data_IF_981123999484
#
_entry.id   IF_981123999484
#
_cell.length_a   1.000
_cell.length_b   1.000
_cell.length_c   1.000
_cell.angle_alpha   90.00
_cell.angle_beta   90.00
_cell.angle_gamma   90.00
#
_symmetry.space_group_name_H-M   'P 1'
#
loop_
_entity.id
_entity.type
_entity.pdbx_description
1 polymer ?
#
# COMPACT_ATOMS: atom_id res chain seq x y z
N UNK A 1 2.69 13.85 16.43
CA UNK A 1 2.67 13.57 15.25
C UNK A 1 3.50 12.47 14.86
N UNK A 2 3.76 11.77 14.33
CA UNK A 2 4.86 10.52 14.01
C UNK A 2 5.79 11.28 12.49
N UNK A 3 6.97 10.87 12.73
CA UNK A 3 8.00 11.26 12.01
C UNK A 3 9.01 10.34 11.71
N UNK A 4 9.04 9.83 10.03
CA UNK A 4 9.92 9.05 9.71
C UNK A 4 10.53 10.10 8.09
N UNK A 5 12.38 10.38 9.03
CA UNK A 5 13.14 10.95 7.89
C UNK A 5 13.85 9.65 7.06
N UNK A 6 13.75 9.99 5.85
CA UNK A 6 14.83 9.51 5.06
C UNK A 6 15.77 9.68 4.08
N UNK A 7 16.78 10.48 4.37
CA UNK A 7 17.77 10.23 2.52
C UNK A 7 18.27 9.28 2.31
N UNK A 8 18.23 8.78 1.08
CA UNK A 8 18.79 8.07 -0.14
C UNK A 8 20.19 8.58 -0.23
N UNK A 9 21.04 8.14 -0.22
CA UNK A 9 22.64 8.09 -1.31
C UNK A 9 23.01 7.20 -2.28
N UNK A 10 22.75 7.44 -3.38
CA UNK A 10 23.14 6.13 -4.47
C UNK A 10 24.33 5.64 -4.33
N UNK A 11 24.29 4.14 -4.56
CA UNK A 11 26.09 3.67 -4.35
C UNK A 11 26.25 3.26 -5.90
N UNK A 12 24.87 2.46 -6.53
CA UNK A 12 25.15 2.20 -7.84
C UNK A 12 24.19 2.31 -8.80
N UNK A 13 23.80 2.00 -9.76
CA UNK A 13 22.70 1.00 -10.20
C UNK A 13 21.63 0.22 -9.80
N UNK A 14 22.14 -0.81 -9.10
CA UNK A 14 20.95 -1.44 -7.99
C UNK A 14 21.05 -1.13 -6.96
N UNK A 15 21.73 -0.27 -6.36
CA UNK A 15 21.78 -0.43 -4.56
C UNK A 15 21.97 1.27 -4.21
N UNK A 16 21.37 1.74 -3.18
CA UNK A 16 21.53 2.79 -2.02
C UNK A 16 21.78 2.62 -0.82
N UNK A 17 22.00 2.82 -0.27
CA UNK A 17 22.51 3.49 1.22
C UNK A 17 20.61 4.63 1.87
N UNK A 18 20.00 3.91 2.32
CA UNK A 18 19.15 4.53 2.90
C UNK A 18 19.29 4.93 4.73
N UNK A 19 19.62 6.09 5.08
CA UNK A 19 19.70 6.81 6.22
C UNK A 19 18.26 7.05 6.91
N UNK A 20 17.91 6.47 7.79
CA UNK A 20 16.23 6.59 8.35
C UNK A 20 16.44 7.10 9.82
N UNK A 21 15.53 8.06 10.50
CA UNK A 21 15.28 7.60 11.74
C UNK A 21 13.74 7.95 12.14
N UNK A 22 13.61 7.77 13.22
CA UNK A 22 11.84 8.45 13.64
C UNK A 22 12.47 9.13 15.11
N UNK A 23 12.55 10.06 15.47
CA UNK A 23 12.75 11.02 16.81
C UNK A 23 14.37 10.96 16.44
N UNK A 24 14.94 10.94 17.67
CA UNK A 24 16.79 11.00 17.61
C UNK A 24 17.48 9.62 18.37
N UNK A 25 16.67 8.75 19.01
CA UNK A 25 16.97 7.41 19.56
C UNK A 25 17.08 6.22 18.24
N UNK A 26 15.89 6.08 17.56
CA UNK A 26 15.62 5.23 17.00
C UNK A 26 16.26 5.70 15.33
N UNK A 27 17.68 5.36 14.77
CA UNK A 27 17.79 5.40 13.54
C UNK A 27 18.51 4.42 13.17
N UNK A 28 19.06 4.27 12.35
CA UNK A 28 20.20 3.34 11.28
C UNK A 28 20.07 3.94 10.02
N UNK A 29 20.87 2.50 9.12
CA UNK A 29 20.73 2.75 7.38
C UNK A 29 20.76 1.58 7.07
N UNK A 30 19.96 1.64 5.81
CA UNK A 30 19.76 0.00 5.40
C UNK A 30 20.57 0.46 4.08
N UNK A 31 21.34 -0.79 3.64
CA UNK A 31 21.71 -1.19 2.14
C UNK A 31 20.31 -1.67 1.44
N UNK A 32 20.04 -0.81 0.43
CA UNK A 32 19.11 -1.65 0.01
C UNK A 32 19.42 -1.70 -1.64
N UNK A 33 19.74 -3.11 -1.82
CA UNK A 33 19.97 -3.91 -3.36
C UNK A 33 18.69 -4.33 -3.89
N UNK A 34 18.88 -3.83 -5.14
CA UNK A 34 17.78 -4.40 -6.08
C UNK A 34 18.30 -5.18 -7.30
N UNK A 35 17.38 -6.62 -7.73
CA UNK A 35 17.33 -6.96 -8.42
C UNK A 35 17.46 -6.85 -10.10
N UNK A 36 17.68 -5.48 -10.06
CA UNK A 36 17.47 -4.60 -11.24
C UNK A 36 18.17 -3.27 -11.09
N UNK A 37 18.97 -2.89 -12.42
CA UNK A 37 19.45 -1.56 -12.31
C UNK A 37 18.28 -0.78 -13.10
N UNK A 38 18.70 0.55 -12.28
CA UNK A 38 17.72 1.97 -12.65
C UNK A 38 18.96 2.86 -12.34
N UNK A 39 18.86 4.15 -13.29
CA UNK A 39 19.70 5.24 -13.03
C UNK A 39 19.35 6.07 -12.00
N UNK A 40 17.63 6.35 -11.37
CA UNK A 40 17.70 6.88 -9.86
C UNK A 40 17.01 5.65 -9.31
N UNK A 41 18.06 4.60 -8.96
CA UNK A 41 18.34 3.46 -8.25
C UNK A 41 17.51 4.02 -6.20
N UNK A 42 18.19 5.22 -6.04
CA UNK A 42 18.38 6.56 -4.84
C UNK A 42 16.90 6.84 -4.36
N UNK A 43 16.08 7.23 -5.83
CA UNK A 43 14.28 7.55 -5.86
C UNK A 43 14.13 5.90 -5.03
N UNK A 44 14.04 4.76 -6.07
CA UNK A 44 13.83 3.44 -5.80
C UNK A 44 13.57 3.37 -4.20
N UNK A 45 15.07 2.98 -3.80
CA UNK A 45 15.83 2.76 -2.86
C UNK A 45 14.37 3.10 -1.46
N UNK A 46 14.80 4.76 -1.33
CA UNK A 46 13.92 5.42 -0.63
C UNK A 46 12.96 4.83 -0.27
N UNK A 47 11.94 4.38 -1.31
CA UNK A 47 10.01 4.75 -1.40
C UNK A 47 10.53 2.93 -1.14
N UNK A 48 11.15 2.19 -1.22
CA UNK A 48 11.51 0.70 -0.76
C UNK A 48 11.31 0.96 0.29
N UNK A 49 12.35 1.28 1.28
CA UNK A 49 13.27 2.06 2.55
C UNK A 49 11.83 2.56 3.12
N UNK A 50 10.87 3.34 2.56
CA UNK A 50 10.10 3.65 3.56
C UNK A 50 8.39 2.93 3.75
N UNK A 51 8.45 1.84 2.72
CA UNK A 51 7.27 1.26 2.70
C UNK A 51 7.93 0.20 3.57
N UNK A 52 9.22 -0.27 3.66
CA UNK A 52 9.81 -1.63 4.48
C UNK A 52 9.16 -0.91 5.77
N UNK A 53 10.01 0.07 6.29
CA UNK A 53 10.07 0.60 7.79
C UNK A 53 8.94 0.93 8.04
N UNK A 54 8.12 1.40 7.39
CA UNK A 54 6.82 2.15 7.73
C UNK A 54 5.58 0.70 8.34
N UNK A 55 5.49 -0.35 7.13
CA UNK A 55 4.76 -1.37 7.02
C UNK A 55 5.16 -2.29 7.50
N UNK A 56 6.51 -2.84 7.39
CA UNK A 56 6.63 -3.97 8.06
C UNK A 56 7.98 -4.49 8.86
N UNK A 57 8.79 -3.40 8.96
CA UNK A 57 9.39 -3.14 10.48
C UNK A 57 8.72 -2.57 11.54
N UNK A 58 7.42 -1.66 11.25
CA UNK A 58 6.78 -1.01 12.04
C UNK A 58 7.57 -0.06 12.62
N UNK A 59 8.52 0.78 12.77
CA UNK A 59 9.12 1.56 13.26
C UNK A 59 8.79 3.03 14.30
N UNK A 60 7.25 2.93 13.66
CA UNK A 60 6.09 3.51 14.89
C UNK A 60 5.65 2.70 15.85
N UNK A 61 6.20 1.48 16.35
CA UNK A 61 5.33 0.55 17.01
C UNK A 61 4.28 0.23 16.87
N UNK A 62 3.47 0.40 15.59
CA UNK A 62 2.12 0.17 15.37
C UNK A 62 1.78 0.41 13.68
N UNK A 63 1.10 -0.78 13.10
CA UNK A 63 0.80 -0.95 11.89
C UNK A 63 -0.37 0.44 11.60
N UNK A 64 0.43 0.91 10.15
CA UNK A 64 -0.67 2.37 9.69
C UNK A 64 -1.74 1.84 8.99
N UNK A 65 -2.66 2.23 9.87
CA UNK A 65 -3.95 2.11 8.90
C UNK A 65 -4.93 3.26 8.09
N UNK A 66 -3.61 4.46 8.09
CA UNK A 66 -3.67 5.34 7.11
C UNK A 66 -2.88 6.36 7.72
N UNK A 67 -2.48 7.40 6.58
CA UNK A 67 -1.50 8.21 6.60
C UNK A 67 -1.86 9.28 7.28
N UNK A 68 -3.17 9.67 7.87
CA UNK A 68 -3.01 10.79 8.83
C UNK A 68 -2.65 10.50 10.30
N UNK A 69 -1.63 11.27 10.67
CA UNK A 69 -0.68 11.56 11.93
C UNK A 69 0.39 10.94 12.02
N UNK A 70 1.02 10.58 10.36
CA UNK A 70 2.18 10.58 10.12
C UNK A 70 3.01 11.91 9.05
N UNK A 71 3.95 11.95 9.51
CA UNK A 71 4.72 12.56 8.45
C UNK A 71 5.82 11.97 8.24
N UNK A 72 6.04 12.19 7.08
CA UNK A 72 7.44 11.72 5.72
C UNK A 72 8.15 12.99 5.55
N UNK A 73 9.54 13.03 5.98
CA UNK A 73 10.81 13.71 5.14
C UNK A 73 11.77 13.38 4.96
N UNK A 74 11.48 13.27 3.31
CA UNK A 74 12.29 12.06 2.37
C UNK A 74 13.08 13.30 1.55
N UNK A 75 14.32 12.71 0.71
CA UNK A 75 15.27 13.20 0.04
C UNK A 75 14.72 13.61 -1.05
N UNK A 76 14.40 13.26 -1.96
CA UNK A 76 13.16 13.14 -3.40
C UNK A 76 12.06 13.69 -3.08
N UNK A 77 11.85 15.01 -3.46
CA UNK A 77 10.97 15.82 -4.10
C UNK A 77 9.89 14.97 -4.68
N UNK A 78 10.24 13.66 -5.82
CA UNK A 78 9.96 13.05 -6.55
C UNK A 78 8.85 12.36 -5.56
N UNK A 79 9.07 12.03 -4.64
CA UNK A 79 8.18 11.13 -3.75
C UNK A 79 6.98 11.61 -3.06
N UNK A 80 7.21 12.48 -3.08
CA UNK A 80 6.10 14.15 -2.91
C UNK A 80 5.15 13.80 -3.78
N UNK A 81 5.68 14.27 -5.01
CA UNK A 81 4.77 14.24 -6.58
C UNK A 81 4.34 13.06 -6.44
N UNK A 82 4.87 11.76 -6.31
CA UNK A 82 4.18 11.05 -6.71
C UNK A 82 3.07 9.99 -5.62
N UNK A 83 2.80 11.18 -4.38
CA UNK A 83 1.70 10.37 -3.07
C UNK A 83 0.89 11.16 -3.66
N UNK A 84 0.68 12.56 -4.50
CA UNK A 84 -0.09 13.47 -4.99
C UNK A 84 -0.54 12.97 -6.29
N UNK A 85 0.16 11.86 -6.94
CA UNK A 85 -0.32 11.78 -8.39
C UNK A 85 0.19 12.30 -9.35
N UNK A 86 1.42 13.30 -8.97
CA UNK A 86 1.56 14.29 -10.36
C UNK A 86 2.90 13.89 -10.58
N UNK A 87 3.57 13.09 -10.48
CA UNK A 87 4.90 12.47 -11.01
C UNK A 87 5.15 12.19 -12.42
N UNK A 88 6.06 12.70 -13.33
CA UNK A 88 6.27 12.31 -14.67
C UNK A 88 7.04 10.84 -14.24
N UNK A 89 8.01 10.31 -13.06
CA UNK A 89 8.58 9.30 -13.09
C UNK A 89 7.77 7.84 -12.88
N UNK A 90 6.97 7.12 -13.93
CA UNK A 90 6.10 6.75 -14.17
C UNK A 90 6.41 5.24 -14.04
N UNK A 91 8.21 5.04 -13.97
CA UNK A 91 8.62 4.04 -13.30
C UNK A 91 8.67 3.56 -11.70
N UNK A 92 8.31 4.59 -11.04
CA UNK A 92 8.11 4.97 -9.40
C UNK A 92 7.29 4.54 -8.94
N UNK A 93 5.88 4.54 -10.00
CA UNK A 93 4.76 5.09 -9.55
C UNK A 93 3.94 3.44 -8.77
N UNK A 94 4.83 2.05 -8.97
CA UNK A 94 4.35 1.01 -8.27
C UNK A 94 4.43 0.90 -7.02
N UNK A 95 6.05 1.24 -6.93
CA UNK A 95 6.82 1.13 -5.74
C UNK A 95 6.20 2.12 -4.58
N UNK A 96 5.63 3.50 -5.04
CA UNK A 96 5.44 4.56 -4.65
C UNK A 96 3.42 4.35 -4.21
N UNK A 97 2.86 3.33 -4.49
CA UNK A 97 1.46 3.05 -4.67
C UNK A 97 1.40 3.05 -3.03
N UNK A 98 1.90 2.25 -1.76
CA UNK A 98 1.51 2.39 -0.53
C UNK A 98 1.22 4.19 -0.02
N UNK A 99 2.12 4.78 -0.58
CA UNK A 99 1.65 6.22 -0.25
C UNK A 99 -0.15 6.74 -0.77
N UNK A 100 0.01 6.08 -1.84
CA UNK A 100 -2.15 6.06 -1.78
C UNK A 100 -2.88 6.09 -1.96
N UNK A 101 -2.01 3.96 -1.12
CA UNK A 101 -3.03 3.57 -0.05
C UNK A 101 -3.02 3.91 1.21
N UNK A 102 -1.82 2.64 1.88
CA UNK A 102 -2.30 2.57 3.01
C UNK A 102 -1.83 3.86 4.20
N UNK A 103 -0.82 4.76 3.38
CA UNK A 103 -0.12 5.82 4.32
C UNK A 103 -0.82 6.90 3.09
N UNK A 104 -2.03 6.83 2.80
CA UNK A 104 -2.92 8.02 1.85
C UNK A 104 -3.08 9.05 3.20
N UNK A 105 -2.70 10.26 3.08
CA UNK A 105 -2.90 11.60 3.86
C UNK A 105 -1.87 11.71 4.98
N UNK A 106 -0.37 11.10 4.66
CA UNK A 106 0.80 11.34 5.63
C UNK A 106 1.08 12.66 4.94
N UNK A 107 1.58 13.69 5.63
CA UNK A 107 1.99 14.68 5.51
C UNK A 107 3.73 14.39 5.05
N UNK A 108 3.88 14.99 3.86
CA UNK A 108 5.34 14.77 3.03
C UNK A 108 5.93 16.31 3.15
N UNK A 109 7.37 15.94 3.63
CA UNK A 109 7.87 16.99 3.23
C UNK A 109 9.58 16.37 2.47
N UNK A 110 10.36 17.55 2.38
CA UNK A 110 11.50 17.30 1.53
C UNK A 110 12.54 18.10 2.36
N UNK A 111 13.36 17.29 2.45
CA UNK A 111 14.77 17.76 3.87
C UNK A 111 16.26 16.94 3.24
N UNK A 112 17.15 17.21 2.78
CA UNK A 112 18.50 16.24 2.83
C UNK A 112 19.53 16.32 3.85
N UNK A 113 19.07 17.06 5.20
CA UNK A 113 19.88 17.26 6.38
C UNK A 113 20.37 15.84 6.80
N UNK A 114 21.51 15.73 7.35
CA UNK A 114 21.67 14.52 8.33
C UNK A 114 21.58 14.79 9.30
N UNK A 115 21.24 15.68 10.04
CA UNK A 115 20.94 15.73 11.14
C UNK A 115 20.59 14.88 12.06
N UNK A 116 21.14 14.25 13.13
CA UNK A 116 20.83 13.11 14.52
C UNK A 116 20.85 12.07 13.28
N UNK A 117 21.12 11.77 12.09
CA UNK A 117 20.60 10.34 11.11
C UNK A 117 22.50 9.68 11.84
N UNK A 118 22.14 7.84 11.10
CA UNK A 118 23.42 7.53 11.87
C UNK A 118 25.01 7.50 10.70
N UNK A 119 25.89 7.25 10.88
CA UNK A 119 27.04 6.94 10.26
C UNK A 119 27.11 5.95 9.60
N UNK A 120 27.78 5.63 8.73
CA UNK A 120 28.47 4.44 8.26
C UNK A 120 29.25 3.51 9.13
N UNK A 121 29.77 4.00 10.31
CA UNK A 121 30.58 3.09 10.99
C UNK A 121 30.60 2.72 12.69
N UNK A 122 29.40 3.74 13.07
CA UNK A 122 28.84 3.59 14.12
C UNK A 122 27.76 2.72 14.92
N UNK A 123 27.06 2.12 13.35
CA UNK A 123 25.52 1.71 13.19
C UNK A 123 26.04 0.05 12.70
N UNK A 124 24.75 -0.36 12.31
CA UNK A 124 24.96 -1.97 11.74
C UNK A 124 24.40 -1.64 10.73
N UNK A 125 24.73 -1.42 9.55
CA UNK A 125 23.88 -1.33 8.28
C UNK A 125 23.12 -2.84 8.37
N UNK A 126 21.79 -2.18 7.96
CA UNK A 126 20.91 -3.87 7.70
C UNK A 126 20.94 -3.66 6.14
N UNK A 127 21.22 -4.80 5.41
CA UNK A 127 20.72 -5.29 3.87
C UNK A 127 19.68 -5.84 3.58
N UNK A 128 18.70 -4.75 3.24
CA UNK A 128 17.46 -5.01 2.34
C UNK A 128 17.66 -5.69 0.80
N UNK A 129 17.66 -7.03 0.81
CA UNK A 129 17.51 -7.74 -0.58
C UNK A 129 15.94 -7.24 -1.09
N UNK A 130 15.85 -6.84 -1.94
CA UNK A 130 14.74 -6.57 -2.89
C UNK A 130 14.21 -7.20 -4.38
N UNK A 131 13.44 -7.88 -4.00
CA UNK A 131 12.71 -8.60 -5.20
C UNK A 131 11.74 -7.53 -5.40
N UNK A 132 11.90 -7.56 -7.29
CA UNK A 132 10.78 -6.21 -7.35
C UNK A 132 9.75 -6.07 -7.10
N UNK A 133 9.11 -7.83 -7.51
CA UNK A 133 7.84 -8.46 -7.51
C UNK A 133 7.12 -7.89 -6.04
N UNK A 134 7.76 -8.11 -5.21
CA UNK A 134 7.08 -7.99 -3.50
C UNK A 134 6.88 -6.61 -3.47
N UNK A 135 7.50 -5.45 -4.20
CA UNK A 135 7.48 -4.33 -3.86
C UNK A 135 6.89 -3.13 -4.66
N UNK A 136 6.28 -3.67 -6.09
CA UNK A 136 5.97 -3.67 -7.15
C UNK A 136 4.34 -3.90 -7.22
N UNK A 137 3.91 -4.73 -5.80
CA UNK A 137 2.56 -5.30 -6.09
C UNK A 137 1.36 -4.22 -5.06
N UNK A 138 0.28 -3.73 -6.18
CA UNK A 138 -0.66 -2.97 -5.56
C UNK A 138 -2.02 -3.28 -5.03
N UNK A 139 -1.53 -4.48 -4.18
CA UNK A 139 -2.67 -5.22 -3.41
C UNK A 139 -1.62 -5.37 -2.35
N UNK A 140 -2.52 -5.02 -1.23
CA UNK A 140 -2.19 -5.55 0.42
C UNK A 140 -3.05 -6.72 0.59
N UNK A 141 -2.43 -8.16 1.31
CA UNK A 141 -2.98 -8.87 1.48
C UNK A 141 -3.43 -9.27 3.17
N UNK A 142 -4.88 -9.38 3.66
CA UNK A 142 -5.70 -9.43 4.71
C UNK A 142 -6.15 -10.32 4.67
N UNK A 143 -5.88 -10.97 5.78
CA UNK A 143 -6.76 -12.38 6.31
C UNK A 143 -8.01 -11.41 7.38
N UNK A 144 -9.28 -12.45 6.55
CA UNK A 144 -10.57 -12.42 6.96
C UNK A 144 -10.92 -13.25 8.08
N UNK A 145 -12.37 -13.24 8.75
CA UNK A 145 -12.68 -14.32 9.52
C UNK A 145 -13.75 -15.46 8.63
N UNK A 146 -14.65 -14.45 7.68
CA UNK A 146 -15.15 -15.14 6.83
C UNK A 146 -14.77 -15.42 5.44
N UNK A 147 -14.21 -14.93 4.99
CA UNK A 147 -13.34 -15.27 3.59
C UNK A 147 -11.83 -16.07 3.55
N UNK A 148 -11.32 -15.45 4.39
CA UNK A 148 -10.30 -16.72 4.75
C UNK A 148 -9.04 -15.20 4.10
N UNK A 149 -8.17 -15.53 3.65
CA UNK A 149 -7.24 -14.10 3.24
C UNK A 149 -7.37 -13.36 1.70
N UNK A 150 -7.51 -12.10 1.50
CA UNK A 150 -7.93 -11.46 0.42
C UNK A 150 -6.77 -10.28 0.14
N UNK A 151 -6.69 -10.47 -0.92
CA UNK A 151 -5.85 -9.11 -1.34
C UNK A 151 -7.01 -8.18 -2.37
N UNK A 152 -6.36 -6.87 -1.64
CA UNK A 152 -7.05 -5.64 -1.58
C UNK A 152 -6.28 -4.71 -2.41
N UNK A 153 -7.06 -4.81 -3.70
CA UNK A 153 -6.23 -3.98 -4.55
C UNK A 153 -6.56 -2.30 -4.36
N UNK A 154 -5.42 -1.43 -4.67
CA UNK A 154 -5.78 0.17 -4.56
C UNK A 154 -6.80 0.69 -5.45
N UNK A 155 -7.44 0.03 -6.88
CA UNK A 155 -8.40 0.25 -7.33
C UNK A 155 -9.42 -0.26 -6.49
N UNK A 156 -10.08 -1.05 -5.63
CA UNK A 156 -11.04 -1.09 -4.80
C UNK A 156 -11.05 -0.43 -3.83
N UNK A 157 -10.08 0.09 -3.21
CA UNK A 157 -9.89 1.29 -2.07
C UNK A 157 -10.47 2.06 -3.19
N UNK A 158 -9.77 2.71 -4.02
CA UNK A 158 -10.60 3.90 -4.93
C UNK A 158 -11.88 4.50 -4.64
N UNK A 159 -12.44 3.19 -5.67
CA UNK A 159 -14.09 2.54 -5.67
C UNK A 159 -14.96 2.34 -4.26
N UNK A 160 -14.09 1.91 -3.27
CA UNK A 160 -14.95 2.21 -1.82
C UNK A 160 -14.50 3.79 -1.58
N UNK A 161 -13.44 4.60 -1.61
CA UNK A 161 -13.81 6.03 -1.14
C UNK A 161 -15.11 6.58 -1.77
N UNK A 162 -14.64 6.60 -3.31
CA UNK A 162 -16.12 7.02 -4.34
C UNK A 162 -17.25 6.83 -4.15
N UNK A 163 -17.81 5.56 -3.34
CA UNK A 163 -19.12 4.90 -3.22
C UNK A 163 -19.54 5.11 -2.30
N UNK A 164 -19.02 5.14 -1.24
CA UNK A 164 -19.74 5.11 0.24
C UNK A 164 -20.62 6.03 0.42
N UNK A 165 -21.78 5.89 0.78
CA UNK A 165 -23.16 6.81 1.13
C UNK A 165 -22.74 6.92 2.46
N UNK A 166 -22.48 6.03 3.85
CA UNK A 166 -22.58 6.20 4.92
C UNK A 166 -21.69 6.98 5.77
N UNK A 167 -21.19 8.21 5.16
CA UNK A 167 -20.17 8.73 5.55
C UNK A 167 -19.02 9.51 4.66
N UNK A 168 -18.14 10.19 5.01
CA UNK A 168 -16.32 10.13 4.28
C UNK A 168 -15.59 9.75 5.17
N UNK A 169 -15.45 8.55 4.81
CA UNK A 169 -14.25 7.51 5.58
C UNK A 169 -12.78 8.07 6.28
N UNK A 170 -12.70 8.95 7.02
CA UNK A 170 -11.40 9.50 7.08
C UNK A 170 -10.18 9.06 7.11
N UNK A 171 -10.18 7.19 6.86
CA UNK A 171 -9.35 6.52 6.79
C UNK A 171 -9.93 5.02 6.30
N UNK A 172 -9.81 5.19 4.59
CA UNK A 172 -10.42 4.53 3.75
C UNK A 172 -10.00 3.11 4.02
N UNK A 173 -8.72 2.91 4.26
CA UNK A 173 -8.13 1.34 4.32
C UNK A 173 -9.24 0.95 5.80
N UNK A 174 -8.42 1.32 6.81
CA UNK A 174 -9.28 0.88 8.01
C UNK A 174 -10.42 0.65 7.77
N UNK A 175 -11.54 1.48 7.32
CA UNK A 175 -12.29 1.31 7.53
C UNK A 175 -13.39 0.21 6.30
N UNK A 176 -12.39 0.01 5.25
CA UNK A 176 -13.16 -1.01 4.38
C UNK A 176 -12.33 -2.52 4.94
N UNK A 177 -11.32 -2.58 5.52
CA UNK A 177 -10.51 -3.71 6.39
C UNK A 177 -11.42 -3.99 7.47
N UNK A 178 -12.08 -3.21 8.31
CA UNK A 178 -12.93 -3.52 9.23
C UNK A 178 -14.25 -3.83 9.00
N UNK A 179 -14.59 -3.61 7.54
CA UNK A 179 -16.18 -3.91 7.55
C UNK A 179 -15.21 -5.55 6.64
N UNK A 180 -14.24 -6.12 6.00
CA UNK A 180 -13.83 -7.16 5.39
C UNK A 180 -13.83 -8.22 6.42
N UNK A 181 -13.42 -7.72 7.54
CA UNK A 181 -12.66 -8.45 8.77
C UNK A 181 -14.38 -8.64 9.62
N UNK A 182 -15.25 -8.26 9.66
CA UNK A 182 -16.94 -8.96 9.95
C UNK A 182 -17.15 -10.25 10.23
N UNK A 183 -17.59 -10.92 11.21
CA UNK A 183 -17.21 -12.29 11.03
C UNK A 183 -18.66 -13.07 10.12
N UNK A 184 -19.77 -12.38 10.25
CA UNK A 184 -20.93 -12.62 9.66
C UNK A 184 -20.88 -12.25 8.29
N UNK A 185 -19.91 -11.95 7.44
CA UNK A 185 -19.66 -11.98 5.95
C UNK A 185 -20.13 -13.11 5.16
N UNK A 186 -21.49 -13.06 4.04
CA UNK A 186 -21.83 -14.11 4.05
C UNK A 186 -21.96 -14.07 2.13
N UNK A 187 -21.53 -14.88 1.81
CA UNK A 187 -21.53 -15.37 0.33
C UNK A 187 -22.94 -14.65 -0.35
N UNK A 188 -23.22 -14.23 -1.44
CA UNK A 188 -24.42 -13.42 -1.69
C UNK A 188 -24.66 -13.81 -2.85
N UNK A 189 -25.91 -14.17 -3.34
CA UNK A 189 -26.47 -14.18 -4.54
C UNK A 189 -26.42 -13.32 -5.42
N UNK A 190 -25.63 -13.83 -6.99
CA UNK A 190 -25.66 -12.77 -8.10
C UNK A 190 -26.87 -12.49 -8.88
N UNK A 191 -26.80 -11.34 -9.22
CA UNK A 191 -27.98 -11.26 -9.83
C UNK A 191 -27.05 -10.65 -11.42
N UNK A 192 -27.96 -11.76 -12.32
CA UNK A 192 -28.01 -12.05 -13.98
C UNK A 192 -27.31 -11.40 -14.66
N UNK A 193 -27.89 -9.88 -14.46
CA UNK A 193 -27.29 -8.60 -14.84
C UNK A 193 -25.92 -8.31 -14.65
N UNK A 194 -25.53 -8.45 -13.70
CA UNK A 194 -24.25 -8.43 -12.98
C UNK A 194 -23.21 -9.15 -13.16
N UNK A 195 -23.69 -10.41 -13.31
CA UNK A 195 -23.08 -11.89 -13.99
C UNK A 195 -22.70 -11.54 -15.62
N UNK A 196 -23.55 -10.97 -16.59
CA UNK A 196 -23.00 -10.74 -18.11
C UNK A 196 -22.30 -9.39 -18.07
N UNK A 197 -22.39 -8.40 -17.42
CA UNK A 197 -21.41 -7.14 -17.52
C UNK A 197 -20.06 -7.74 -16.90
N UNK A 198 -20.06 -8.13 -16.07
CA UNK A 198 -18.37 -8.78 -15.68
C UNK A 198 -18.19 -10.12 -16.71
N UNK A 199 -18.99 -10.98 -17.38
CA UNK A 199 -17.84 -11.85 -17.78
C UNK A 199 -17.76 -11.50 -18.99
N UNK A 200 -18.31 -10.05 -19.80
CA UNK A 200 -17.72 -9.51 -20.71
C UNK A 200 -16.16 -8.51 -20.01
N UNK A 201 -16.40 -8.41 -19.18
CA UNK A 201 -15.21 -7.26 -18.86
C UNK A 201 -14.18 -8.42 -18.35
N UNK A 202 -14.20 -9.76 -17.56
CA UNK A 202 -12.97 -10.50 -17.18
C UNK A 202 -13.55 -12.06 -18.05
N UNK A 203 -14.12 -12.12 -18.80
CA UNK A 203 -14.60 -13.08 -19.72
C UNK A 203 -14.40 -14.34 -18.71
N UNK A 204 -14.34 -14.71 -17.46
CA UNK A 204 -14.88 -15.51 -16.74
C UNK A 204 -16.13 -15.20 -15.84
N UNK A 205 -17.49 -15.92 -15.07
CA UNK A 205 -18.27 -16.12 -14.28
C UNK A 205 -17.81 -16.53 -12.84
N UNK A 206 -17.65 -18.01 -13.06
CA UNK A 206 -16.90 -19.09 -12.03
C UNK A 206 -16.08 -18.75 -11.18
N UNK A 207 -15.20 -17.55 -11.37
CA UNK A 207 -13.57 -17.08 -10.43
C UNK A 207 -14.10 -15.85 -9.65
N UNK A 208 -15.88 -15.80 -10.04
CA UNK A 208 -16.33 -14.49 -9.44
C UNK A 208 -17.18 -14.81 -7.86
N UNK A 209 -16.70 -13.70 -6.67
CA UNK A 209 -17.81 -14.35 -5.35
C UNK A 209 -18.15 -12.85 -5.11
N UNK A 210 -19.19 -12.57 -4.69
CA UNK A 210 -20.10 -11.25 -4.30
C UNK A 210 -20.29 -11.24 -2.76
N UNK A 211 -19.20 -11.00 -1.59
CA UNK A 211 -19.78 -11.04 -0.37
C UNK A 211 -20.40 -9.68 0.08
N UNK A 212 -21.44 -9.96 1.19
CA UNK A 212 -21.64 -8.65 2.36
C UNK A 212 -22.63 -8.90 3.01
N UNK A 213 -23.17 -8.43 3.98
CA UNK A 213 -24.31 -8.43 5.47
C UNK A 213 -25.84 -9.14 4.49
N UNK A 214 -25.92 -9.64 4.82
CA UNK A 214 -27.27 -9.97 4.41
C UNK A 214 -28.06 -8.92 4.21
N UNK A 215 -28.51 -7.52 5.31
CA UNK A 215 -29.15 -6.55 4.92
C UNK A 215 -28.11 -5.49 4.65
N UNK A 216 -27.09 -5.85 4.75
CA UNK A 216 -26.62 -4.60 3.90
C UNK A 216 -26.62 -4.29 2.53
N UNK A 217 -26.65 -3.16 2.14
CA UNK A 217 -26.76 -2.48 0.36
C UNK A 217 -25.05 -2.62 0.47
N UNK A 218 -24.39 -2.91 0.60
CA UNK A 218 -22.83 -2.60 0.70
C UNK A 218 -22.24 -4.68 -0.13
N UNK A 219 -21.52 -4.39 -0.98
CA UNK A 219 -21.14 -5.41 -1.55
C UNK A 219 -19.80 -5.42 -2.18
N UNK A 220 -19.16 -6.65 -1.69
CA UNK A 220 -17.93 -6.76 -2.04
C UNK A 220 -17.39 -7.77 -3.45
N UNK A 221 -17.29 -7.20 -4.41
CA UNK A 221 -16.70 -8.32 -5.41
C UNK A 221 -15.23 -8.82 -5.63
N UNK A 222 -15.33 -10.06 -5.53
CA UNK A 222 -14.07 -11.00 -5.61
C UNK A 222 -14.22 -11.56 -6.55
N UNK A 223 -12.51 -11.41 -6.45
CA UNK A 223 -12.13 -12.25 -8.25
C UNK A 223 -11.09 -13.49 -7.64
N UNK A 224 -11.36 -14.38 -8.18
CA UNK A 224 -10.40 -15.62 -7.52
C UNK A 224 -9.71 -15.72 -8.67
N UNK A 225 -8.27 -15.88 -8.07
CA UNK A 225 -6.93 -15.65 -9.43
C UNK A 225 -6.53 -16.78 -9.69
N UNK A 226 -6.68 -17.89 -10.58
CA UNK A 226 -6.08 -18.83 -11.08
C UNK A 226 -5.39 -19.44 -10.75
N UNK A 227 -3.80 -18.53 -10.75
CA UNK A 227 -2.51 -19.47 -10.51
C UNK A 227 -2.42 -19.33 -8.94
N UNK A 228 -2.80 -18.54 -8.39
CA UNK A 228 -2.72 -18.67 -6.83
C UNK A 228 -3.79 -19.18 -5.71
N UNK A 229 -4.86 -19.00 -6.75
CA UNK A 229 -6.42 -19.12 -6.03
C UNK A 229 -7.05 -18.06 -4.50
N UNK A 230 -6.05 -17.05 -4.76
CA UNK A 230 -6.62 -15.62 -3.91
C UNK A 230 -7.15 -15.39 -4.37
N UNK A 231 -8.38 -14.31 -3.26
CA UNK A 231 -9.42 -13.68 -3.68
C UNK A 231 -8.64 -12.31 -3.86
N UNK A 232 -9.26 -11.57 -4.60
CA UNK A 232 -8.27 -10.42 -5.26
C UNK A 232 -9.82 -9.85 -4.81
N UNK A 233 -9.93 -8.37 -4.15
CA UNK A 233 -11.14 -7.42 -4.07
C UNK A 233 -11.03 -6.70 -5.05
N UNK A 234 -11.52 -6.21 -6.20
CA UNK A 234 -11.54 -5.53 -7.48
C UNK A 234 -12.55 -4.74 -7.14
N UNK A 235 -13.71 -4.41 -6.76
CA UNK A 235 -14.67 -3.33 -6.67
C UNK A 235 -15.33 -3.59 -5.47
N UNK A 236 -16.03 -2.47 -4.70
CA UNK A 236 -16.76 -1.93 -3.58
C UNK A 236 -17.96 -1.57 -4.03
N UNK A 237 -19.54 -1.58 -3.68
CA UNK A 237 -20.39 -1.20 -4.40
C UNK A 237 -21.48 -0.84 -3.15
N UNK A 238 -22.72 0.06 -3.53
CA UNK A 238 -24.35 0.24 -3.09
C UNK A 238 -25.19 0.00 -3.72
N UNK A 239 -25.81 -1.65 -3.70
CA UNK A 239 -26.87 -1.94 -4.36
C UNK A 239 -28.05 -0.58 -4.21
N UNK A 240 -28.03 0.04 -5.73
CA UNK A 240 -29.20 0.69 -5.20
C UNK A 240 -30.49 -0.15 -5.53
N UNK A 241 -31.91 0.25 -4.97
CA UNK A 241 -32.47 -0.23 -4.94
C UNK A 241 -33.43 0.37 -6.48
#
# INVERSE_FOLDING_TARGET
>A
MMTLTTVAKKTSNNSALVFWRVGTKRKGILDVRTDFEHEESDLLAELIAIRHLALDKQVFCREPGAGAGYKLVVSKGAIKKLALGKSSKAFAAKFASFLTGRMQGATIEVAQGMDYMDEPGESNIELLDVDKQAFTQTYDEINTPAIGPVLVTQHALSQYQARITSGDPKKPWASLVGRLKHPELQLQPFDERVARHKAMRYGRVDNVEVWGHRDSKFKYLMVINDDNKKRVLVTVFERKE
#
